data_IF_075083614398
#
_entry.id   IF_075083614398
#
_cell.length_a   1.000
_cell.length_b   1.000
_cell.length_c   1.000
_cell.angle_alpha   90.00
_cell.angle_beta   90.00
_cell.angle_gamma   90.00
#
_symmetry.space_group_name_H-M   'P 1'
#
loop_
_entity.id
_entity.type
_entity.pdbx_description
1 polymer ?
#
# COMPACT_ATOMS: atom_id res chain seq x y z
N UNK A 1 22.34 13.67 5.42
CA UNK A 1 23.29 13.90 4.19
C UNK A 1 24.12 15.18 4.97
N UNK A 2 24.40 15.95 5.61
CA UNK A 2 25.46 16.51 6.10
C UNK A 2 26.33 15.97 6.77
N UNK A 3 25.86 15.13 7.81
CA UNK A 3 27.12 14.24 8.19
C UNK A 3 28.11 12.84 7.48
N UNK A 4 27.26 13.01 6.44
CA UNK A 4 27.88 11.64 4.97
C UNK A 4 29.06 12.71 4.61
N UNK A 5 28.26 14.15 4.38
CA UNK A 5 29.07 15.00 3.15
C UNK A 5 30.54 15.47 3.95
N UNK A 6 30.19 15.58 5.64
CA UNK A 6 31.27 16.27 6.76
C UNK A 6 32.17 14.81 6.95
N UNK A 7 32.01 13.10 6.07
CA UNK A 7 32.94 12.40 6.45
C UNK A 7 32.89 11.51 7.20
N UNK A 8 31.02 11.72 8.14
CA UNK A 8 31.30 10.35 9.14
C UNK A 8 31.66 9.04 8.55
N UNK A 9 33.13 8.08 8.85
CA UNK A 9 32.75 6.88 8.29
C UNK A 9 32.01 5.73 9.04
N UNK A 10 31.41 6.32 10.12
CA UNK A 10 30.19 5.37 10.79
C UNK A 10 28.90 5.62 10.07
N UNK A 11 28.25 6.92 9.65
CA UNK A 11 26.96 7.41 9.11
C UNK A 11 27.45 6.88 7.37
N UNK A 12 28.80 6.76 6.95
CA UNK A 12 29.33 6.18 5.42
C UNK A 12 28.66 4.80 5.46
N UNK A 13 29.56 3.71 6.83
CA UNK A 13 29.16 2.25 6.40
C UNK A 13 27.74 2.22 6.96
N UNK A 14 26.87 2.75 7.71
CA UNK A 14 25.57 2.66 7.92
C UNK A 14 24.71 2.57 6.58
N UNK A 15 24.56 3.92 5.85
CA UNK A 15 24.41 3.87 4.56
C UNK A 15 24.18 2.89 3.53
N UNK A 16 25.72 2.28 3.47
CA UNK A 16 25.93 1.32 2.45
C UNK A 16 25.29 0.10 3.04
N UNK A 17 25.24 0.00 4.24
CA UNK A 17 24.32 -1.46 5.00
C UNK A 17 23.37 -1.06 4.75
N UNK A 18 21.77 0.04 4.55
CA UNK A 18 20.78 0.21 4.40
C UNK A 18 20.52 0.23 3.03
N UNK A 19 21.20 0.97 2.43
CA UNK A 19 21.07 0.67 1.17
C UNK A 19 21.21 -0.39 0.10
N UNK A 20 22.29 -1.35 0.52
CA UNK A 20 23.02 -1.99 0.13
C UNK A 20 23.21 -1.75 -1.68
N UNK A 21 24.27 -0.99 -0.77
CA UNK A 21 24.96 -0.21 -2.45
C UNK A 21 26.15 0.22 -1.99
N UNK A 22 27.05 -1.08 -2.37
CA UNK A 22 28.64 -0.80 -1.75
C UNK A 22 29.23 0.27 -2.84
N UNK A 23 28.29 0.73 -3.79
CA UNK A 23 29.34 1.15 -5.17
C UNK A 23 28.93 2.29 -5.08
N UNK A 24 27.81 3.05 -5.13
CA UNK A 24 27.46 4.44 -4.88
C UNK A 24 26.47 5.03 -3.73
N UNK A 25 26.90 5.84 -3.09
CA UNK A 25 26.65 6.51 -2.00
C UNK A 25 25.52 7.83 -2.93
N UNK A 26 24.26 7.70 -2.19
CA UNK A 26 23.27 8.70 -2.65
C UNK A 26 24.04 10.45 -2.54
N UNK A 27 23.93 11.23 -3.01
CA UNK A 27 24.41 12.82 -2.83
C UNK A 27 23.59 13.43 -2.38
N UNK A 28 22.30 13.14 -2.67
CA UNK A 28 21.04 13.95 -2.03
C UNK A 28 20.34 13.34 -0.96
N UNK A 29 19.22 14.23 -0.25
CA UNK A 29 18.18 13.42 0.78
C UNK A 29 16.97 12.70 0.11
N UNK A 30 16.79 13.52 -1.03
CA UNK A 30 16.02 12.59 -2.35
C UNK A 30 16.62 11.75 -2.70
N UNK A 31 17.43 10.88 -3.04
CA UNK A 31 18.00 9.96 -3.69
C UNK A 31 18.58 8.83 -2.40
N UNK A 32 18.82 9.04 -0.67
CA UNK A 32 18.81 8.72 0.13
C UNK A 32 17.59 8.20 0.56
N UNK A 33 16.17 8.74 0.13
CA UNK A 33 14.84 8.91 1.08
C UNK A 33 14.33 7.35 -0.20
N UNK A 34 15.17 7.57 -1.62
CA UNK A 34 14.72 6.88 -2.88
C UNK A 34 14.86 5.51 -2.59
N UNK A 35 15.76 5.17 -1.83
CA UNK A 35 16.71 3.95 -1.14
C UNK A 35 15.52 3.46 -0.08
N UNK A 36 15.06 4.24 0.61
CA UNK A 36 14.87 3.20 2.11
C UNK A 36 13.76 3.99 1.99
N UNK A 37 12.54 4.76 1.97
CA UNK A 37 11.25 5.00 2.09
C UNK A 37 10.84 5.02 0.72
N UNK A 38 10.10 3.48 1.68
CA UNK A 38 9.06 3.58 0.00
C UNK A 38 7.17 4.02 0.84
N UNK A 39 6.50 4.47 -0.53
CA UNK A 39 5.54 5.08 -0.40
C UNK A 39 4.51 3.89 -0.81
N UNK A 40 2.78 3.86 -0.46
CA UNK A 40 2.47 3.01 -1.21
C UNK A 40 0.72 4.24 -1.36
N UNK A 41 0.48 4.86 -2.12
CA UNK A 41 -1.04 4.84 -2.29
C UNK A 41 -1.74 3.92 -2.69
N UNK A 42 -2.95 3.14 -1.73
CA UNK A 42 -3.93 2.48 -1.66
C UNK A 42 -5.31 2.44 -2.04
N UNK A 43 -5.43 3.15 -3.36
CA UNK A 43 -6.77 3.51 -3.55
C UNK A 43 -7.79 2.42 -4.23
N UNK A 44 -9.34 2.48 -3.43
CA UNK A 44 -10.40 2.03 -4.07
C UNK A 44 -10.59 3.06 -5.10
N UNK A 45 -12.51 2.00 -6.03
CA UNK A 45 -13.19 3.20 -6.46
C UNK A 45 -13.87 4.03 -5.59
N UNK A 46 -13.86 4.28 -4.76
CA UNK A 46 -14.37 5.26 -3.73
C UNK A 46 -13.44 6.28 -3.57
N UNK A 47 -12.20 6.68 -3.82
CA UNK A 47 -10.96 7.43 -3.85
C UNK A 47 -10.82 8.61 -4.90
N UNK A 48 -10.67 9.55 -4.35
CA UNK A 48 -10.85 11.00 -5.23
C UNK A 48 -9.51 10.47 -5.83
N UNK A 49 -9.50 11.61 -7.08
CA UNK A 49 -8.03 11.73 -7.74
C UNK A 49 -7.27 13.07 -6.96
N UNK A 50 -7.76 14.18 -6.04
CA UNK A 50 -7.22 14.50 -5.88
C UNK A 50 -6.14 14.14 -4.52
N UNK A 51 -6.49 13.20 -3.97
CA UNK A 51 -5.84 12.60 -2.76
C UNK A 51 -4.75 11.53 -3.56
N UNK A 52 -5.03 11.24 -4.18
CA UNK A 52 -3.69 10.13 -5.44
C UNK A 52 -2.65 11.06 -5.53
N UNK A 53 -3.32 12.42 -6.55
CA UNK A 53 -2.39 13.47 -6.95
C UNK A 53 -1.56 13.92 -5.77
N UNK A 54 -1.97 14.31 -4.79
CA UNK A 54 -1.37 15.00 -3.89
C UNK A 54 -0.64 13.74 -3.16
N UNK A 55 -0.82 12.63 -2.97
CA UNK A 55 0.08 11.28 -2.45
C UNK A 55 1.24 11.50 -3.03
N UNK A 56 1.07 11.31 -4.45
CA UNK A 56 2.30 10.84 -5.60
C UNK A 56 2.99 12.88 -5.24
N UNK A 57 2.90 14.01 -5.36
CA UNK A 57 3.36 15.13 -5.22
C UNK A 57 3.98 15.33 -4.10
N UNK A 58 3.67 14.92 -2.87
CA UNK A 58 4.29 14.43 -1.29
C UNK A 58 5.85 13.63 -2.07
N UNK A 59 5.07 12.25 -2.49
CA UNK A 59 6.50 11.28 -2.64
C UNK A 59 7.45 11.93 -3.55
N UNK A 60 7.18 12.75 -4.49
CA UNK A 60 8.28 13.73 -5.13
C UNK A 60 9.33 14.76 -4.98
N UNK A 61 8.05 15.06 -3.79
CA UNK A 61 9.04 16.49 -2.90
C UNK A 61 10.11 15.51 -2.00
N UNK A 62 9.69 14.21 -1.27
CA UNK A 62 10.10 13.84 -0.52
C UNK A 62 11.50 12.78 -1.09
N UNK A 63 11.19 12.60 -2.35
CA UNK A 63 12.08 11.64 -2.81
C UNK A 63 11.98 9.97 -2.76
N UNK A 64 11.00 9.77 -2.48
CA UNK A 64 10.29 8.27 -1.70
C UNK A 64 10.00 7.50 -3.13
N UNK A 65 10.36 5.94 -3.27
CA UNK A 65 10.24 5.21 -4.03
C UNK A 65 7.82 4.81 -3.96
N UNK A 66 7.92 5.84 -4.77
CA UNK A 66 6.03 5.46 -4.75
C UNK A 66 5.67 4.15 -5.32
N UNK A 67 4.24 4.17 -4.95
CA UNK A 67 3.25 2.86 -5.99
C UNK A 67 2.21 3.50 -5.44
N UNK A 68 1.57 3.38 -6.71
CA UNK A 68 -0.17 3.34 -6.70
C UNK A 68 -0.24 1.68 -6.92
N UNK A 69 -1.89 1.77 -6.69
CA UNK A 69 -2.45 0.24 -6.03
C UNK A 69 -3.91 0.85 -6.21
N UNK A 70 -4.54 -0.62 -6.63
CA UNK A 70 -5.87 -0.02 -6.86
C UNK A 70 -6.06 -1.63 -5.76
N UNK A 71 -7.23 -1.11 -5.22
CA UNK A 71 -7.33 -2.59 -4.05
C UNK A 71 -8.91 -3.32 -4.28
N UNK A 72 -9.38 -2.25 -5.36
CA UNK A 72 -10.63 -3.24 -6.23
C UNK A 72 -10.76 -4.34 -6.59
N UNK A 73 -10.03 -5.54 -7.00
CA UNK A 73 -9.98 -6.49 -7.17
C UNK A 73 -10.08 -7.64 -5.89
N UNK A 74 -8.88 -7.21 -4.97
CA UNK A 74 -9.07 -8.06 -3.63
C UNK A 74 -10.43 -7.81 -2.92
N UNK A 75 -10.49 -6.65 -3.12
CA UNK A 75 -12.29 -6.24 -1.78
C UNK A 75 -13.25 -7.20 -3.37
N UNK A 76 -13.24 -6.80 -4.23
CA UNK A 76 -14.53 -7.62 -4.81
C UNK A 76 -14.28 -9.33 -4.85
N UNK A 77 -13.22 -9.92 -5.11
CA UNK A 77 -12.78 -11.09 -4.62
C UNK A 77 -13.43 -11.77 -3.35
N UNK A 78 -13.19 -10.72 -2.52
CA UNK A 78 -13.88 -10.77 -1.32
C UNK A 78 -15.23 -11.06 -1.06
N UNK A 79 -15.92 -9.66 -2.03
CA UNK A 79 -17.37 -9.94 -1.97
C UNK A 79 -18.29 -11.14 -2.58
N UNK A 80 -17.54 -11.27 -3.91
CA UNK A 80 -17.91 -12.58 -4.43
C UNK A 80 -17.60 -13.63 -3.71
N UNK A 81 -16.43 -14.23 -2.79
CA UNK A 81 -16.78 -14.77 -2.15
C UNK A 81 -17.88 -15.11 -1.20
N UNK A 82 -18.03 -13.69 -0.65
CA UNK A 82 -19.15 -13.88 0.01
C UNK A 82 -20.60 -14.41 -0.54
N UNK A 83 -20.82 -13.83 -1.79
CA UNK A 83 -21.69 -14.02 -2.74
C UNK A 83 -21.81 -15.67 -2.73
N UNK A 84 -20.70 -15.96 -3.47
CA UNK A 84 -20.55 -17.56 -4.04
C UNK A 84 -20.92 -18.63 -2.88
N UNK A 85 -20.51 -18.16 -1.67
CA UNK A 85 -20.65 -19.41 -0.38
C UNK A 85 -20.81 -19.11 0.53
N UNK A 86 -22.28 -17.77 1.41
CA UNK A 86 -22.73 -17.75 1.91
C UNK A 86 -24.34 -17.12 1.50
N UNK A 87 -24.36 -16.57 0.44
CA UNK A 87 -25.69 -15.74 0.25
C UNK A 87 -26.06 -16.12 -1.24
N UNK A 88 -25.56 -17.61 -1.82
CA UNK A 88 -26.15 -18.56 -3.06
C UNK A 88 -26.39 -20.01 -2.16
N UNK A 89 -27.60 -20.17 -2.48
CA UNK A 89 -28.24 -21.76 -2.14
C UNK A 89 -27.87 -22.75 -2.79
N UNK A 90 -28.14 -24.06 -2.44
CA UNK A 90 -27.69 -25.37 -3.27
C UNK A 90 -27.99 -25.74 -4.09
N UNK A 91 -29.19 -24.50 -5.02
CA UNK A 91 -29.62 -24.44 -5.89
C UNK A 91 -28.84 -23.49 -7.05
N UNK A 92 -27.97 -23.06 -6.41
CA UNK A 92 -26.88 -21.94 -7.51
C UNK A 92 -28.08 -20.55 -7.58
N UNK A 93 -28.84 -20.05 -6.75
CA UNK A 93 -29.34 -19.31 -6.28
C UNK A 93 -29.21 -17.95 -5.64
N UNK A 94 -29.02 -16.43 -6.16
CA UNK A 94 -28.67 -15.47 -4.94
C UNK A 94 -29.64 -15.01 -4.59
N UNK A 95 -29.23 -14.87 -3.09
CA UNK A 95 -30.26 -13.79 -2.39
C UNK A 95 -29.73 -12.28 -3.12
N UNK A 96 -30.46 -11.79 -3.56
CA UNK A 96 -30.17 -10.27 -3.85
C UNK A 96 -30.53 -9.44 -3.15
N UNK A 97 -31.28 -9.64 -1.68
CA UNK A 97 -31.80 -9.13 -0.82
C UNK A 97 -30.56 -9.17 0.39
N UNK A 98 -29.52 -9.92 0.45
CA UNK A 98 -28.31 -10.21 1.15
C UNK A 98 -26.69 -9.88 0.62
N UNK A 99 -27.26 -9.19 -0.61
CA UNK A 99 -25.78 -8.65 -0.99
C UNK A 99 -25.61 -7.63 -0.62
N UNK A 100 -24.51 -7.29 0.22
CA UNK A 100 -23.87 -6.17 0.70
C UNK A 100 -23.84 -4.57 -0.22
N UNK A 101 -24.55 -3.73 0.22
CA UNK A 101 -24.88 -2.30 -0.21
C UNK A 101 -24.19 -1.28 0.52
N UNK A 102 -23.30 -0.05 -0.25
CA UNK A 102 -22.74 1.09 0.83
C UNK A 102 -24.77 1.86 1.13
N UNK A 103 -24.21 2.43 2.44
CA UNK A 103 -25.42 3.21 3.15
C UNK A 103 -25.65 4.37 1.56
N UNK A 104 -24.75 4.71 0.58
CA UNK A 104 -25.42 5.66 -0.30
C UNK A 104 -25.97 5.05 -1.41
N UNK A 105 -25.90 3.57 -1.34
CA UNK A 105 -26.28 3.12 -2.43
C UNK A 105 -28.06 2.15 -1.64
N UNK A 106 -28.19 2.91 -0.38
CA UNK A 106 -29.95 2.04 0.08
C UNK A 106 -29.26 0.88 0.85
N UNK A 107 -27.66 0.87 1.04
CA UNK A 107 -27.59 -0.64 2.21
C UNK A 107 -28.04 -0.35 4.00
N UNK A 108 -27.80 -0.74 4.23
CA UNK A 108 -27.74 -0.57 5.94
C UNK A 108 -26.34 -0.55 6.79
N UNK A 109 -26.55 -0.37 7.66
CA UNK A 109 -25.24 0.05 8.30
C UNK A 109 -24.06 -0.64 8.78
N UNK A 110 -24.77 -1.73 8.57
CA UNK A 110 -24.00 -3.05 8.99
C UNK A 110 -23.46 -3.41 7.50
N UNK A 111 -24.25 -3.42 6.13
CA UNK A 111 -23.38 -4.00 5.32
C UNK A 111 -22.28 -2.79 4.60
N UNK A 112 -22.53 -1.36 4.90
CA UNK A 112 -21.93 -0.49 4.87
C UNK A 112 -20.28 -0.25 5.26
N UNK A 113 -20.75 -0.60 6.99
CA UNK A 113 -19.14 -0.79 7.67
C UNK A 113 -18.98 -2.04 7.39
N UNK A 114 -19.16 -3.17 6.95
CA UNK A 114 -18.75 -4.43 6.59
C UNK A 114 -17.65 -4.05 5.17
N UNK A 115 -18.26 -3.73 4.33
CA UNK A 115 -17.74 -3.21 2.73
C UNK A 115 -16.50 -2.12 3.08
N UNK A 116 -16.69 -1.15 3.94
CA UNK A 116 -15.37 -0.14 4.34
C UNK A 116 -14.38 -1.05 5.01
N UNK A 117 -14.30 -1.90 5.68
CA UNK A 117 -13.99 -2.91 6.92
C UNK A 117 -13.11 -3.97 5.76
N UNK A 118 -13.78 -4.35 4.29
CA UNK A 118 -13.00 -4.99 3.54
C UNK A 118 -11.90 -3.99 3.05
N UNK A 119 -12.48 -2.76 2.63
CA UNK A 119 -11.52 -1.92 1.88
C UNK A 119 -9.83 -1.69 2.92
N UNK A 120 -10.78 -1.62 4.17
CA UNK A 120 -9.42 -0.96 4.96
C UNK A 120 -8.27 -1.90 5.32
N UNK A 121 -8.71 -3.27 5.57
CA UNK A 121 -8.10 -4.91 5.87
C UNK A 121 -7.23 -5.31 4.63
N UNK A 122 -7.96 -4.72 3.36
CA UNK A 122 -6.91 -5.38 2.55
C UNK A 122 -5.82 -4.36 2.09
N UNK A 123 -5.81 -2.93 2.42
CA UNK A 123 -4.92 -2.27 2.43
C UNK A 123 -4.18 -2.59 3.87
N UNK A 124 -4.59 -3.29 4.70
CA UNK A 124 -3.24 -3.19 5.63
C UNK A 124 -2.66 -4.82 4.91
N UNK A 125 -3.32 -6.01 4.17
CA UNK A 125 -2.80 -7.15 4.09
C UNK A 125 -1.80 -6.70 2.46
N UNK A 126 -2.05 -5.67 1.71
CA UNK A 126 -1.31 -4.73 0.50
C UNK A 126 0.03 -4.45 1.11
N UNK A 127 -0.37 -3.75 2.54
CA UNK A 127 0.70 -2.99 2.87
C UNK A 127 1.95 -3.73 3.07
N UNK A 128 1.20 -5.10 3.70
CA UNK A 128 2.55 -5.91 4.07
C UNK A 128 3.35 -7.17 3.23
N UNK A 129 2.58 -6.79 2.48
CA UNK A 129 2.78 -8.04 0.96
C UNK A 129 4.19 -6.57 0.16
N UNK A 130 3.51 -5.70 0.06
CA UNK A 130 4.59 -4.25 -0.46
C UNK A 130 6.05 -4.34 0.30
N UNK A 131 6.23 -4.42 1.36
CA UNK A 131 7.16 -4.19 2.69
C UNK A 131 7.77 -5.42 2.90
N UNK A 132 7.44 -6.93 1.98
CA UNK A 132 8.30 -8.32 2.21
C UNK A 132 8.80 -8.23 0.37
N UNK A 133 7.75 -7.59 -0.39
CA UNK A 133 8.25 -7.56 -2.07
C UNK A 133 8.89 -6.78 -2.59
N UNK A 134 8.66 -5.54 -2.27
CA UNK A 134 9.26 -4.34 -2.95
C UNK A 134 10.92 -4.43 -2.90
N UNK A 135 11.66 -4.82 -1.62
CA UNK A 135 12.81 -4.95 -1.73
C UNK A 135 13.46 -6.13 -3.00
N UNK A 136 12.40 -7.32 -2.78
CA UNK A 136 12.64 -7.93 -3.88
C UNK A 136 12.46 -8.06 -5.34
N UNK A 137 11.39 -7.11 -5.60
CA UNK A 137 11.06 -6.51 -7.11
C UNK A 137 12.35 -5.69 -7.30
N UNK A 138 12.88 -4.83 -6.45
CA UNK A 138 14.18 -3.86 -6.44
C UNK A 138 15.37 -4.61 -7.00
N UNK A 139 15.21 -6.07 -7.14
CA UNK A 139 16.31 -6.74 -6.80
C UNK A 139 17.28 -6.59 -5.34
N UNK A 140 17.03 -6.43 -5.02
CA UNK A 140 17.67 -5.87 -3.44
C UNK A 140 16.85 -6.92 -2.39
N UNK A 141 17.86 -7.51 -1.24
CA UNK A 141 17.60 -8.35 -0.28
C UNK A 141 17.12 -7.62 0.79
N UNK A 142 16.29 -8.25 2.03
CA UNK A 142 16.04 -8.04 2.97
C UNK A 142 14.28 -7.41 2.65
N UNK A 143 13.99 -6.80 3.99
CA UNK A 143 12.13 -6.47 4.17
C UNK A 143 12.02 -5.02 4.58
N UNK A 144 11.08 -4.30 4.35
CA UNK A 144 10.79 -3.40 5.00
C UNK A 144 9.91 -3.04 6.19
N UNK A 145 10.33 -2.34 6.99
CA UNK A 145 9.33 -1.96 8.46
C UNK A 145 8.10 -1.00 7.72
N UNK A 146 6.87 -1.91 8.17
CA UNK A 146 5.89 -1.07 7.52
C UNK A 146 5.41 0.37 8.64
N UNK A 147 5.33 1.51 8.78
CA UNK A 147 4.89 2.53 9.55
C UNK A 147 3.13 2.60 9.09
N UNK A 148 2.27 2.54 10.55
CA UNK A 148 1.46 2.78 10.57
C UNK A 148 0.91 4.71 11.10
N UNK A 149 -0.08 5.01 10.43
CA UNK A 149 -0.26 6.29 10.92
C UNK A 149 -1.62 6.37 11.84
#
# INVERSE_FOLDING_TARGET
MKRLVEGDKQVEADVKRITASEVVLPKTAQELAHCIIHTAYLASKNSGGATRDLAQRIADQVGSYHKFVMIDKVCDAVEEAFTDYVITDEEGKVDEGLIPKYLSQGGTRTTDLALQNIQARSRMVMSFMLAQLLPHARRRGGYLLVLST
#
